data_IF_877872074088
#
_entry.id   IF_877872074088
#
_cell.length_a   1.000
_cell.length_b   1.000
_cell.length_c   1.000
_cell.angle_alpha   90.00
_cell.angle_beta   90.00
_cell.angle_gamma   90.00
#
_symmetry.space_group_name_H-M   'P 1'
#
loop_
_entity.id
_entity.type
_entity.pdbx_description
1 polymer ?
#
# COMPACT_ATOMS: atom_id res chain seq x y z
N UNK A 1 10.07 45.97 67.19
CA UNK A 1 10.82 46.14 65.84
C UNK A 1 11.06 44.34 66.19
N UNK A 2 10.75 43.48 66.86
CA UNK A 2 10.67 42.52 66.66
C UNK A 2 9.68 41.29 65.75
N UNK A 3 8.97 41.80 65.91
CA UNK A 3 7.21 41.23 65.44
C UNK A 3 7.36 41.35 63.79
N UNK A 4 7.79 41.57 63.34
CA UNK A 4 8.38 42.16 61.56
C UNK A 4 9.47 40.84 61.13
N UNK A 5 10.10 40.60 61.61
CA UNK A 5 11.10 40.07 61.18
C UNK A 5 11.25 37.98 60.96
N UNK A 6 9.70 38.02 61.85
CA UNK A 6 9.08 36.62 61.87
C UNK A 6 8.27 36.37 60.59
N UNK A 7 7.63 37.17 60.11
CA UNK A 7 6.56 36.69 59.22
C UNK A 7 7.65 36.71 57.93
N UNK A 8 8.77 37.33 57.31
CA UNK A 8 9.35 36.90 55.80
C UNK A 8 9.99 35.78 56.05
N UNK A 9 9.93 35.11 57.19
CA UNK A 9 10.94 33.67 57.05
C UNK A 9 9.74 32.46 56.96
N UNK A 10 8.44 32.84 56.82
CA UNK A 10 7.54 31.71 56.71
C UNK A 10 7.08 31.36 55.29
N UNK A 11 6.93 33.09 54.36
CA UNK A 11 6.33 32.96 53.08
C UNK A 11 7.81 32.26 51.99
N UNK A 12 9.06 32.30 52.54
CA UNK A 12 10.26 31.66 51.32
C UNK A 12 10.39 29.88 51.39
N UNK A 13 9.03 29.59 52.27
CA UNK A 13 9.51 27.76 52.20
C UNK A 13 8.29 27.36 51.31
N UNK A 14 7.44 28.03 50.84
CA UNK A 14 6.38 27.36 50.11
C UNK A 14 6.48 27.69 48.55
N UNK A 15 7.88 28.52 47.82
CA UNK A 15 7.80 28.21 46.60
C UNK A 15 9.08 27.10 45.82
N UNK A 16 9.21 26.22 46.83
CA UNK A 16 10.18 25.19 46.15
C UNK A 16 9.54 23.67 45.86
N UNK A 17 7.86 23.71 45.50
CA UNK A 17 7.37 22.31 45.00
C UNK A 17 8.48 22.31 44.16
N UNK A 18 9.02 21.54 43.91
CA UNK A 18 9.80 20.09 42.80
C UNK A 18 8.78 20.32 41.52
N UNK A 19 8.56 21.28 40.88
CA UNK A 19 8.67 20.55 39.96
C UNK A 19 8.49 19.06 39.13
N UNK A 20 7.76 18.18 39.48
CA UNK A 20 7.60 16.76 38.86
C UNK A 20 7.79 16.82 37.59
N UNK A 21 8.40 17.23 36.93
CA UNK A 21 8.95 16.29 35.49
C UNK A 21 8.39 15.34 35.26
N UNK A 22 7.45 15.33 34.50
CA UNK A 22 6.67 13.83 34.21
C UNK A 22 7.36 13.16 33.59
N UNK A 23 9.01 12.61 33.52
CA UNK A 23 9.79 12.08 33.00
C UNK A 23 9.20 10.61 32.29
N UNK A 24 7.62 10.21 32.62
CA UNK A 24 7.39 8.84 32.60
C UNK A 24 6.44 8.58 31.36
N UNK A 25 6.58 9.65 30.31
CA UNK A 25 5.44 9.11 29.11
C UNK A 25 6.29 8.48 28.01
N UNK A 26 7.61 7.93 28.45
CA UNK A 26 8.70 7.65 27.07
C UNK A 26 8.97 5.85 27.05
N UNK A 27 8.84 5.02 28.71
CA UNK A 27 8.58 3.86 28.55
C UNK A 27 7.53 3.18 28.08
N UNK A 28 6.10 3.67 28.33
CA UNK A 28 4.83 3.10 27.52
C UNK A 28 5.33 3.27 26.11
N UNK A 29 5.10 4.26 25.39
CA UNK A 29 5.72 4.22 23.90
C UNK A 29 6.45 3.51 23.36
N UNK A 30 7.95 3.22 23.97
CA UNK A 30 8.61 2.42 23.74
C UNK A 30 8.22 0.83 23.67
N UNK A 31 7.37 0.80 24.78
CA UNK A 31 6.31 -0.34 24.35
C UNK A 31 5.44 -1.10 23.53
N UNK A 32 4.95 -0.33 22.96
CA UNK A 32 4.24 -0.26 22.35
C UNK A 32 5.06 0.06 20.91
N UNK A 33 6.29 0.27 20.64
CA UNK A 33 6.70 0.07 19.50
C UNK A 33 7.64 -1.41 19.90
N UNK A 34 7.81 -2.05 21.13
CA UNK A 34 8.30 -3.26 21.17
C UNK A 34 7.34 -3.90 20.40
N UNK A 35 6.04 -4.11 21.05
CA UNK A 35 4.59 -4.91 20.29
C UNK A 35 4.68 -4.76 18.82
N UNK A 36 4.75 -3.52 18.46
CA UNK A 36 4.91 -3.68 17.12
C UNK A 36 5.75 -4.08 16.05
N UNK A 37 7.13 -3.94 16.72
CA UNK A 37 8.19 -4.88 16.28
C UNK A 37 7.88 -6.64 15.97
N UNK A 38 7.48 -6.93 17.12
CA UNK A 38 7.01 -7.96 17.48
C UNK A 38 5.82 -8.83 16.69
N UNK A 39 5.03 -7.71 16.10
CA UNK A 39 3.93 -7.95 15.09
C UNK A 39 2.44 -7.93 15.72
N UNK A 40 2.54 -7.83 17.20
CA UNK A 40 1.71 -7.62 17.88
C UNK A 40 0.88 -6.23 17.99
N UNK A 41 0.40 -6.30 17.01
CA UNK A 41 -0.19 -5.15 16.56
C UNK A 41 -1.59 -4.58 17.50
N UNK A 42 -2.21 -5.32 17.71
CA UNK A 42 -3.63 -5.43 18.93
C UNK A 42 -3.02 -4.72 20.15
N UNK A 43 -1.99 -5.21 20.68
CA UNK A 43 -0.59 -4.72 22.13
C UNK A 43 -0.39 -3.44 21.93
N UNK A 44 0.07 -3.42 20.98
CA UNK A 44 0.66 -2.19 20.34
C UNK A 44 -0.26 -0.78 20.58
N UNK A 45 -1.42 -1.11 19.82
CA UNK A 45 -2.44 -0.12 19.53
C UNK A 45 -3.13 0.26 21.35
N UNK A 46 -3.52 -0.45 21.84
CA UNK A 46 -3.92 -0.76 23.22
C UNK A 46 -2.88 0.01 24.65
N UNK A 47 -1.61 -0.31 24.02
CA UNK A 47 -0.67 0.69 25.22
C UNK A 47 -0.27 1.79 24.19
N UNK A 48 -0.68 2.26 22.99
CA UNK A 48 -0.51 3.26 22.75
C UNK A 48 -1.31 4.36 23.21
N UNK A 49 -2.94 4.11 23.09
CA UNK A 49 -3.81 4.76 23.27
C UNK A 49 -4.30 5.10 24.89
N UNK A 50 -3.61 4.50 25.48
CA UNK A 50 -3.26 4.84 26.89
C UNK A 50 -2.03 5.99 27.08
N UNK A 51 -1.02 6.08 25.97
CA UNK A 51 -0.33 7.13 26.08
C UNK A 51 -0.61 8.85 25.73
N UNK A 52 -1.56 8.28 24.60
CA UNK A 52 -2.13 9.32 23.86
C UNK A 52 -2.98 9.07 22.44
N UNK A 53 -3.84 10.02 22.06
CA UNK A 53 -4.39 9.80 21.01
C UNK A 53 -3.04 9.69 19.89
N UNK A 54 -2.20 10.91 19.92
CA UNK A 54 -1.32 10.81 18.43
C UNK A 54 -0.50 9.74 18.82
N UNK A 55 -0.30 8.84 20.46
CA UNK A 55 0.69 7.79 20.10
C UNK A 55 0.11 6.60 19.27
N UNK A 56 -1.88 6.90 19.55
CA UNK A 56 -2.57 5.60 19.17
C UNK A 56 -2.04 6.08 17.40
N UNK A 57 -2.38 7.44 16.58
CA UNK A 57 -2.04 7.41 15.31
C UNK A 57 -0.97 7.30 14.77
N UNK A 58 0.31 7.32 15.60
CA UNK A 58 1.33 7.02 15.39
C UNK A 58 1.81 5.36 15.17
N UNK A 59 1.47 4.32 15.63
CA UNK A 59 1.23 2.88 15.48
C UNK A 59 0.07 2.39 14.37
N UNK A 60 -0.65 3.57 14.26
CA UNK A 60 -1.89 2.92 13.60
C UNK A 60 -1.27 3.24 11.63
N UNK A 61 -0.79 4.68 12.00
CA UNK A 61 0.59 4.85 10.69
C UNK A 61 0.94 4.00 10.18
N UNK A 62 2.09 2.86 10.60
CA UNK A 62 2.57 2.29 10.96
C UNK A 62 2.02 1.10 10.51
N UNK A 63 0.75 0.22 10.71
CA UNK A 63 0.30 -0.68 10.91
C UNK A 63 -0.52 -0.71 9.64
N UNK A 64 -1.12 0.92 8.79
CA UNK A 64 -1.25 0.96 7.53
C UNK A 64 -0.13 0.93 6.74
N UNK A 65 0.80 1.40 7.21
CA UNK A 65 2.18 1.39 5.92
C UNK A 65 2.35 -0.14 5.80
N UNK A 66 2.11 -1.07 6.35
CA UNK A 66 2.03 -2.70 6.44
C UNK A 66 0.77 -2.86 5.56
N UNK A 67 0.01 -2.02 5.13
CA UNK A 67 -1.04 -3.10 4.59
C UNK A 67 -2.46 -3.35 5.24
N UNK A 68 -1.81 -3.32 6.85
CA UNK A 68 -2.59 -4.10 7.84
C UNK A 68 -4.38 -3.40 7.97
N UNK A 69 -4.56 -2.36 7.39
CA UNK A 69 -6.02 -2.09 7.30
C UNK A 69 -7.03 -2.59 6.61
N UNK A 70 -7.90 -2.11 7.82
CA UNK A 70 -9.69 -2.21 6.24
C UNK A 70 -10.16 -1.14 6.33
N UNK A 71 -10.74 -1.42 5.11
CA UNK A 71 -11.04 -0.07 4.18
C UNK A 71 -11.35 1.19 5.18
N UNK A 72 -12.37 0.58 6.19
CA UNK A 72 -12.64 2.06 6.87
C UNK A 72 -11.91 2.03 7.52
N UNK A 73 -11.04 1.78 8.15
CA UNK A 73 -9.75 2.08 9.11
C UNK A 73 -8.82 2.69 8.56
N UNK A 74 -8.86 2.65 7.04
CA UNK A 74 -7.68 3.51 6.01
C UNK A 74 -8.78 5.25 5.57
N UNK A 75 -10.19 4.70 5.14
CA UNK A 75 -10.74 6.12 5.32
C UNK A 75 -11.07 6.78 6.59
N UNK A 76 -10.99 6.25 7.87
CA UNK A 76 -10.49 7.35 9.11
C UNK A 76 -9.49 7.55 8.87
N UNK A 77 -8.55 6.96 9.24
CA UNK A 77 -7.31 7.41 9.58
C UNK A 77 -6.31 8.61 8.16
N UNK A 78 -6.45 8.46 6.77
CA UNK A 78 -6.78 9.59 5.86
C UNK A 78 -7.65 11.06 5.86
N UNK A 79 -8.99 10.73 6.41
CA UNK A 79 -9.98 11.93 6.89
C UNK A 79 -9.16 12.53 8.31
N UNK A 80 -8.83 11.74 9.08
CA UNK A 80 -8.30 12.29 10.52
C UNK A 80 -7.01 12.97 10.11
N UNK A 81 -6.00 12.69 9.61
CA UNK A 81 -4.79 12.75 9.75
C UNK A 81 -4.14 13.08 8.16
N UNK A 82 -4.61 14.33 7.68
CA UNK A 82 -4.71 14.85 6.39
C UNK A 82 -2.75 15.31 6.09
N UNK A 83 -2.60 15.81 7.48
CA UNK A 83 -1.13 15.85 7.23
C UNK A 83 -0.03 15.81 7.47
N UNK A 84 -0.45 14.09 7.57
CA UNK A 84 0.73 12.94 8.00
C UNK A 84 1.40 12.91 6.62
N UNK A 85 2.68 12.85 7.10
CA UNK A 85 3.60 12.45 5.99
C UNK A 85 3.53 10.69 5.20
N UNK A 86 3.46 10.85 3.96
CA UNK A 86 3.52 9.44 3.11
C UNK A 86 2.15 9.01 2.97
N UNK A 87 1.28 10.05 2.97
CA UNK A 87 -0.14 9.26 2.87
C UNK A 87 -0.37 8.42 1.88
N UNK A 88 0.29 9.06 0.74
CA UNK A 88 0.23 8.23 -0.69
C UNK A 88 0.71 6.59 -0.61
N UNK A 89 1.68 6.56 0.22
CA UNK A 89 2.22 5.15 0.25
C UNK A 89 1.40 4.62 1.27
N UNK A 90 0.61 5.14 2.19
CA UNK A 90 -0.50 4.26 2.99
C UNK A 90 -1.66 3.99 2.55
N UNK A 91 -2.22 4.87 1.10
CA UNK A 91 -3.32 4.92 0.28
C UNK A 91 -2.91 3.48 -0.89
N UNK A 92 -1.52 3.55 -1.02
CA UNK A 92 -1.39 2.37 -2.05
C UNK A 92 -0.96 0.88 -1.64
N UNK A 93 -0.74 0.77 -0.19
CA UNK A 93 -0.71 -0.21 1.06
C UNK A 93 -1.71 -0.65 0.76
N UNK A 94 -3.11 0.04 1.14
CA UNK A 94 -4.57 -0.54 1.35
C UNK A 94 -5.58 -0.49 0.31
N UNK A 95 -5.04 -0.28 -0.78
CA UNK A 95 -5.96 -0.63 -1.88
C UNK A 95 -6.58 -1.91 -1.90
N UNK A 96 -5.99 -2.96 -1.70
CA UNK A 96 -6.23 -4.56 -1.66
C UNK A 96 -7.56 -4.50 -0.58
N UNK A 97 -7.55 -3.73 0.37
CA UNK A 97 -8.60 -3.69 1.46
C UNK A 97 -9.83 -3.55 0.78
N UNK A 98 -9.89 -2.67 -0.50
CA UNK A 98 -11.05 -2.39 -0.62
C UNK A 98 -11.58 -3.69 -1.72
N UNK A 99 -10.73 -4.66 -2.13
CA UNK A 99 -11.98 -5.52 -3.07
C UNK A 99 -13.07 -6.02 -2.63
N UNK A 100 -13.14 -5.98 -1.23
CA UNK A 100 -14.50 -6.93 -0.43
C UNK A 100 -15.48 -5.70 0.38
N UNK A 101 -14.50 -4.30 0.14
CA UNK A 101 -15.27 -3.15 1.07
C UNK A 101 -16.75 -2.60 -0.22
N UNK A 102 -18.05 -2.07 0.77
CA UNK A 102 -18.90 -1.35 -0.53
C UNK A 102 -18.54 -0.75 -1.31
N UNK A 103 -19.20 -0.80 -2.77
CA UNK A 103 -19.16 -0.36 -4.04
C UNK A 103 -18.37 1.57 -3.62
N UNK A 104 -19.19 2.08 -2.55
CA UNK A 104 -19.31 3.35 -2.42
C UNK A 104 -18.10 3.36 -1.60
N UNK A 105 -17.56 2.70 -0.51
CA UNK A 105 -16.30 3.64 0.14
C UNK A 105 -15.52 3.29 -1.03
N UNK A 106 -15.14 2.15 -1.57
CA UNK A 106 -14.41 2.66 -2.96
C UNK A 106 -14.08 3.71 -3.91
N UNK A 107 -15.21 4.13 -4.37
CA UNK A 107 -15.67 5.50 -4.73
C UNK A 107 -15.20 6.69 -4.04
N UNK A 108 -15.37 6.74 -2.72
CA UNK A 108 -14.91 7.43 -2.43
C UNK A 108 -13.20 7.93 -2.01
N UNK A 109 -12.88 6.28 -1.70
CA UNK A 109 -11.66 6.55 -1.67
C UNK A 109 -10.76 6.65 -2.75
N UNK A 110 -10.73 6.00 -4.12
CA UNK A 110 -10.59 6.33 -4.81
C UNK A 110 -10.45 7.28 -6.11
N UNK A 111 -11.83 7.92 -5.50
CA UNK A 111 -12.38 9.85 -6.11
C UNK A 111 -11.55 9.30 -7.70
N UNK A 112 -11.07 10.44 -8.35
CA UNK A 112 -9.86 11.00 -9.06
C UNK A 112 -9.00 10.34 -9.25
N UNK A 113 -7.93 9.54 -7.86
CA UNK A 113 -6.96 8.96 -7.95
C UNK A 113 -7.17 7.89 -8.75
N UNK A 114 -6.53 7.55 -9.70
CA UNK A 114 -5.86 6.43 -10.25
C UNK A 114 -5.32 5.40 -9.42
N UNK A 115 -5.70 3.42 -9.52
CA UNK A 115 -5.29 2.89 -8.30
C UNK A 115 -3.49 2.89 -8.90
N UNK A 116 -3.19 2.55 -7.69
CA UNK A 116 -1.36 2.53 -7.81
C UNK A 116 -1.27 0.79 -7.56
N UNK A 117 -2.18 -0.18 -7.57
CA UNK A 117 -1.64 -1.83 -7.39
C UNK A 117 -3.19 -2.35 -8.55
N UNK A 118 -2.83 -3.83 -9.10
CA UNK A 118 -3.97 -4.10 -9.42
C UNK A 118 -4.97 -4.74 -8.67
N UNK A 119 -4.86 -4.95 -7.46
CA UNK A 119 -6.28 -5.16 -6.49
C UNK A 119 -7.12 -3.49 -7.10
N UNK A 120 -5.82 -2.43 -6.33
CA UNK A 120 -6.58 -1.89 -6.55
C UNK A 120 -7.95 -1.31 -7.36
N UNK A 121 -6.89 -1.68 -8.76
CA UNK A 121 -7.32 -1.77 -10.37
C UNK A 121 -8.87 -2.66 -10.03
N UNK A 122 -8.85 -3.71 -9.77
CA UNK A 122 -9.84 -4.72 -9.61
C UNK A 122 -11.14 -4.09 -8.68
N UNK A 123 -10.84 -3.62 -7.75
CA UNK A 123 -11.65 -2.46 -6.87
C UNK A 123 -12.35 -1.40 -7.09
N UNK A 124 -11.24 -0.68 -7.61
CA UNK A 124 -12.00 0.59 -8.25
C UNK A 124 -12.91 0.53 -9.69
N UNK A 125 -12.44 -0.61 -10.62
CA UNK A 125 -13.56 -0.88 -11.50
C UNK A 125 -14.72 -1.64 -11.26
N UNK A 126 -14.44 -2.72 -9.99
CA UNK A 126 -16.26 -2.88 -9.29
C UNK A 126 -16.84 -1.98 -9.08
N UNK A 127 -16.18 -0.95 -8.27
CA UNK A 127 -17.23 0.63 -8.01
C UNK A 127 -17.67 1.21 -8.86
N UNK A 128 -17.00 1.27 -10.14
CA UNK A 128 -17.35 2.41 -11.13
C UNK A 128 -18.39 1.43 -12.33
N UNK A 129 -17.81 0.17 -12.19
CA UNK A 129 -19.33 -0.92 -12.72
C UNK A 129 -20.63 -0.42 -12.17
N UNK A 130 -20.71 -0.37 -10.46
CA UNK A 130 -21.62 -0.78 -9.84
C UNK A 130 -22.32 0.64 -10.08
N UNK A 131 -21.66 2.07 -10.62
CA UNK A 131 -21.87 3.12 -10.64
C UNK A 131 -22.58 3.61 -12.16
N UNK A 132 -22.34 2.27 -13.44
CA UNK A 132 -22.84 2.45 -14.80
C UNK A 132 -22.00 3.28 -15.62
N UNK A 133 -20.64 3.03 -14.93
CA UNK A 133 -19.10 4.19 -14.95
C UNK A 133 -18.48 2.43 -16.54
N UNK A 134 -19.10 1.92 -16.98
CA UNK A 134 -18.77 0.54 -17.55
C UNK A 134 -17.03 0.79 -18.40
N UNK A 135 -17.25 1.80 -19.28
CA UNK A 135 -16.09 2.46 -20.20
C UNK A 135 -15.23 2.79 -19.04
N UNK A 136 -15.14 3.39 -18.00
CA UNK A 136 -14.17 3.94 -17.47
C UNK A 136 -13.59 2.57 -16.36
N UNK A 137 -14.69 1.57 -15.94
CA UNK A 137 -14.11 0.65 -15.31
C UNK A 137 -12.89 -0.37 -16.33
N UNK A 138 -13.13 -0.42 -17.47
CA UNK A 138 -12.70 -0.87 -18.60
C UNK A 138 -11.29 -0.39 -18.66
N UNK A 139 -10.72 0.89 -18.55
CA UNK A 139 -9.86 1.78 -18.83
C UNK A 139 -9.10 1.44 -17.65
N UNK A 140 -10.15 1.31 -16.63
CA UNK A 140 -8.78 1.42 -15.68
C UNK A 140 -8.35 -0.35 -15.45
N UNK A 141 -8.91 -1.53 -15.71
CA UNK A 141 -8.54 -2.76 -15.71
C UNK A 141 -7.57 -3.03 -17.09
N UNK A 142 -7.42 -2.44 -17.86
CA UNK A 142 -7.02 -2.34 -19.58
C UNK A 142 -5.17 -1.77 -18.84
N UNK A 143 -5.81 -0.58 -18.49
CA UNK A 143 -4.29 0.51 -18.04
C UNK A 143 -3.21 -0.52 -16.59
N UNK A 144 -4.61 -1.37 -16.29
CA UNK A 144 -3.48 -2.36 -14.81
C UNK A 144 -3.07 -3.59 -15.44
N UNK A 145 -3.61 -4.11 -16.30
CA UNK A 145 -3.23 -5.37 -17.10
C UNK A 145 -1.68 -4.46 -17.99
N UNK A 146 -1.83 -3.67 -18.32
CA UNK A 146 -0.50 -2.69 -19.57
C UNK A 146 0.36 -2.70 -18.74
N UNK A 147 0.47 -2.31 -17.58
CA UNK A 147 1.38 -1.48 -16.95
C UNK A 147 1.39 -2.53 -15.73
N UNK A 148 1.45 -2.43 -14.79
CA UNK A 148 1.63 -3.21 -13.46
C UNK A 148 2.18 -4.44 -13.33
N UNK A 149 3.07 -4.48 -12.12
CA UNK A 149 3.48 -5.88 -11.67
C UNK A 149 1.68 -6.56 -10.87
N UNK A 150 1.63 -7.98 -11.62
CA UNK A 150 0.49 -8.38 -10.88
C UNK A 150 0.78 -9.82 -10.64
N UNK A 151 0.81 -9.93 -9.08
CA UNK A 151 0.97 -10.59 -8.26
C UNK A 151 -0.24 -12.20 -9.03
N UNK A 152 0.12 -13.55 -8.94
CA UNK A 152 -0.24 -14.65 -9.17
C UNK A 152 -1.90 -14.85 -9.22
N UNK A 153 -2.61 -14.66 -8.25
CA UNK A 153 -3.47 -14.72 -7.69
C UNK A 153 -4.54 -13.90 -8.13
N UNK A 154 -4.04 -12.25 -8.52
CA UNK A 154 -4.68 -11.65 -8.79
C UNK A 154 -4.96 -11.46 -10.66
N UNK A 155 -3.56 -11.63 -11.32
CA UNK A 155 -3.31 -12.67 -12.69
C UNK A 155 -4.33 -13.22 -13.12
N UNK A 156 -4.70 -14.53 -12.23
CA UNK A 156 -5.54 -15.16 -12.27
C UNK A 156 -7.59 -14.75 -12.40
N UNK A 157 -7.34 -14.04 -11.16
CA UNK A 157 -9.20 -12.96 -11.41
C UNK A 157 -8.94 -12.29 -12.73
N UNK A 158 -8.09 -11.49 -13.33
CA UNK A 158 -8.21 -10.01 -13.97
C UNK A 158 -8.36 -11.57 -15.60
N UNK A 159 -7.78 -12.95 -15.49
CA UNK A 159 -8.53 -13.16 -16.58
C UNK A 159 -9.68 -13.86 -16.35
N UNK A 160 -9.59 -14.72 -15.47
CA UNK A 160 -11.23 -15.15 -14.89
C UNK A 160 -12.17 -14.42 -15.29
N UNK A 161 -12.02 -12.76 -15.01
CA UNK A 161 -13.48 -12.19 -14.86
C UNK A 161 -13.03 -10.94 -16.05
N UNK A 162 -12.30 -10.95 -16.55
CA UNK A 162 -12.21 -10.19 -17.27
C UNK A 162 -11.19 -10.40 -18.94
N UNK A 163 -10.99 -11.88 -18.90
CA UNK A 163 -10.07 -12.26 -20.00
C UNK A 163 -11.04 -11.36 -21.69
N UNK A 164 -11.81 -11.81 -21.42
CA UNK A 164 -12.54 -11.31 -22.81
C UNK A 164 -12.55 -9.65 -23.51
N UNK A 165 -12.21 -8.89 -22.64
CA UNK A 165 -11.25 -7.20 -22.19
C UNK A 165 -10.31 -7.29 -22.81
N UNK A 166 -9.11 -8.70 -22.46
CA UNK A 166 -7.74 -8.20 -21.91
C UNK A 166 -7.03 -9.39 -23.19
N UNK A 167 -7.91 -9.89 -23.86
CA UNK A 167 -7.08 -10.73 -24.93
C UNK A 167 -6.59 -10.20 -25.82
N UNK A 168 -6.86 -8.26 -26.59
CA UNK A 168 -6.43 -8.02 -27.23
C UNK A 168 -5.19 -6.95 -26.33
N UNK A 169 -4.74 -6.86 -25.40
CA UNK A 169 -3.52 -6.63 -24.69
C UNK A 169 -2.96 -7.34 -23.86
N UNK A 170 -2.30 -8.61 -24.74
CA UNK A 170 -1.62 -10.00 -23.86
C UNK A 170 0.00 -9.46 -24.71
N UNK A 171 -0.58 -9.16 -25.69
CA UNK A 171 0.93 -8.96 -26.18
C UNK A 171 1.55 -7.34 -25.73
N UNK A 172 0.99 -6.10 -26.00
CA UNK A 172 1.27 -5.09 -24.95
C UNK A 172 1.73 -5.20 -23.58
N UNK A 173 1.24 -6.06 -22.58
CA UNK A 173 1.28 -6.74 -21.96
C UNK A 173 2.57 -7.69 -21.53
N UNK A 174 3.18 -8.53 -23.07
CA UNK A 174 4.22 -9.03 -22.63
C UNK A 174 5.31 -7.87 -23.04
N UNK A 175 5.54 -7.19 -23.66
CA UNK A 175 6.50 -6.32 -23.87
C UNK A 175 6.74 -5.49 -22.72
N UNK A 176 5.81 -4.65 -21.90
CA UNK A 176 6.08 -4.32 -20.66
C UNK A 176 6.96 -5.02 -19.69
N UNK A 177 6.12 -6.15 -19.68
CA UNK A 177 6.53 -7.47 -18.72
C UNK A 177 7.67 -7.34 -19.07
N UNK A 178 8.14 -7.83 -20.38
CA UNK A 178 10.21 -8.22 -20.75
C UNK A 178 10.47 -6.78 -20.26
N UNK A 179 10.21 -5.44 -20.44
CA UNK A 179 10.78 -4.45 -20.79
C UNK A 179 11.48 -4.05 -18.92
N UNK A 180 10.38 -4.59 -18.45
CA UNK A 180 10.69 -4.30 -16.98
C UNK A 180 11.16 -5.30 -16.43
N UNK A 181 11.76 -6.36 -17.30
CA UNK A 181 12.20 -7.56 -16.54
C UNK A 181 11.92 -8.24 -15.43
N UNK A 182 10.43 -8.47 -15.14
CA UNK A 182 9.42 -9.29 -14.28
C UNK A 182 9.29 -10.80 -14.49
N UNK A 183 10.69 -11.36 -14.16
CA UNK A 183 10.26 -12.79 -14.82
C UNK A 183 9.19 -14.34 -14.44
N UNK A 184 8.49 -13.73 -13.36
CA UNK A 184 7.39 -14.06 -13.14
C UNK A 184 6.25 -13.62 -13.91
N UNK A 185 6.27 -12.34 -13.69
CA UNK A 185 5.08 -11.85 -15.06
C UNK A 185 5.26 -12.61 -16.42
N UNK A 186 6.91 -12.56 -16.97
CA UNK A 186 7.00 -12.96 -18.30
C UNK A 186 6.59 -14.55 -18.71
N UNK A 187 6.79 -14.96 -17.10
CA UNK A 187 6.51 -16.64 -17.52
C UNK A 187 4.62 -17.01 -17.67
N UNK A 188 4.17 -15.97 -16.79
CA UNK A 188 2.61 -16.31 -16.64
C UNK A 188 2.03 -15.75 -18.02
N UNK A 189 2.67 -14.93 -18.91
CA UNK A 189 2.30 -14.45 -20.02
C UNK A 189 2.52 -15.51 -20.99
N UNK A 190 3.51 -15.87 -21.00
CA UNK A 190 4.16 -17.05 -22.72
C UNK A 190 2.86 -17.84 -22.97
N UNK A 191 1.78 -18.26 -22.16
CA UNK A 191 0.74 -19.18 -22.59
C UNK A 191 -0.60 -18.19 -23.39
N UNK A 192 -0.04 -16.62 -22.98
CA UNK A 192 -1.26 -16.04 -23.90
C UNK A 192 -0.78 -14.71 -25.08
N UNK A 193 0.38 -15.16 -25.22
CA UNK A 193 0.74 -14.88 -26.73
C UNK A 193 1.06 -16.26 -27.79
N UNK A 194 1.27 -15.26 -28.71
CA UNK A 194 1.71 -16.36 -30.21
C UNK A 194 2.98 -16.68 -30.09
N UNK A 195 3.16 -17.75 -30.84
CA UNK A 195 4.58 -18.18 -30.64
C UNK A 195 5.79 -17.45 -31.21
N UNK A 196 5.58 -16.77 -32.34
CA UNK A 196 6.25 -15.16 -32.30
C UNK A 196 6.58 -14.70 -31.23
N UNK A 197 5.79 -14.49 -30.39
CA UNK A 197 5.92 -13.23 -29.04
C UNK A 197 6.77 -14.42 -28.14
N UNK A 198 6.24 -15.47 -28.25
CA UNK A 198 7.14 -16.43 -27.08
C UNK A 198 8.87 -16.32 -27.90
N UNK A 199 9.11 -16.65 -28.95
CA UNK A 199 10.35 -16.55 -29.66
C UNK A 199 11.41 -15.28 -29.20
N UNK A 200 10.48 -13.86 -29.48
CA UNK A 200 10.53 -12.77 -29.12
C UNK A 200 11.49 -13.03 -27.72
N UNK A 201 10.24 -13.55 -26.61
CA UNK A 201 10.48 -13.56 -25.35
C UNK A 201 11.55 -13.81 -24.91
N UNK A 202 12.15 -15.26 -25.25
CA UNK A 202 12.69 -16.16 -25.06
C UNK A 202 14.25 -15.38 -25.77
N UNK A 203 14.20 -14.74 -26.71
CA UNK A 203 15.79 -14.29 -26.94
C UNK A 203 15.96 -12.63 -26.23
N UNK A 204 14.89 -11.88 -26.06
CA UNK A 204 14.88 -10.52 -25.13
C UNK A 204 15.84 -11.12 -23.89
N UNK A 205 14.62 -11.91 -22.86
CA UNK A 205 15.41 -12.77 -21.84
C UNK A 205 17.22 -13.53 -21.73
N UNK A 206 17.49 -13.72 -22.79
CA UNK A 206 18.35 -14.70 -23.18
C UNK A 206 19.58 -13.32 -23.34
N UNK A 207 19.20 -12.35 -24.08
CA UNK A 207 20.01 -11.10 -23.92
C UNK A 207 20.27 -10.22 -22.80
N UNK A 208 19.32 -10.28 -22.14
CA UNK A 208 19.47 -9.49 -20.89
C UNK A 208 20.53 -10.79 -19.82
N UNK A 209 19.80 -12.09 -19.87
CA UNK A 209 20.72 -12.79 -19.15
C UNK A 209 22.19 -13.34 -19.54
N UNK A 210 22.42 -12.71 -20.48
CA UNK A 210 24.07 -12.93 -21.09
C UNK A 210 24.25 -14.46 -21.55
N UNK A 211 23.25 -14.97 -22.44
CA UNK A 211 23.21 -16.47 -22.62
C UNK A 211 23.80 -16.67 -23.39
N UNK A 212 24.42 -17.64 -23.25
CA UNK A 212 25.85 -18.34 -24.25
C UNK A 212 25.16 -18.94 -25.61
N UNK A 213 23.59 -18.99 -25.48
CA UNK A 213 22.96 -19.30 -26.61
C UNK A 213 21.98 -18.29 -27.49
N UNK A 214 22.23 -17.16 -26.71
CA UNK A 214 21.41 -16.18 -27.37
C UNK A 214 21.19 -16.18 -28.86
N UNK A 215 22.29 -16.37 -29.71
CA UNK A 215 22.18 -16.28 -30.94
C UNK A 215 21.46 -17.03 -31.96
N UNK A 216 21.33 -18.53 -30.99
CA UNK A 216 20.21 -19.33 -31.53
C UNK A 216 19.06 -19.10 -31.39
N UNK A 217 18.56 -18.32 -30.37
CA UNK A 217 17.55 -17.67 -29.65
C UNK A 217 17.07 -16.56 -30.25
N UNK A 218 17.97 -15.82 -31.05
CA UNK A 218 17.55 -14.65 -32.15
C UNK A 218 17.44 -15.03 -33.27
N UNK A 219 17.86 -16.24 -33.83
CA UNK A 219 17.28 -16.84 -35.23
C UNK A 219 15.71 -16.97 -35.32
N UNK A 220 15.66 -17.59 -34.35
CA UNK A 220 13.77 -18.18 -33.47
C UNK A 220 12.80 -17.25 -34.00
N UNK A 221 13.43 -16.22 -33.81
CA UNK A 221 12.23 -14.72 -34.03
C UNK A 221 12.38 -14.09 -35.32
N UNK A 222 10.96 -14.34 -35.47
CA UNK A 222 10.53 -13.76 -37.30
C UNK A 222 10.63 -12.87 -37.17
N UNK A 223 11.25 -12.57 -38.97
CA UNK A 223 11.25 -11.05 -39.36
C UNK A 223 9.71 -10.14 -39.07
#
# INVERSE_FOLDING_TARGET
MQVLKRFCALLFVMLCLPAVLRADSHVPLSRAFDAMRAGDWAGARAIASDVSPVAYDLIEWHRLREGLGTAKEVMLFLDLNKDWPGLDYVRRQNEAAFLDAPSSDAMVFFGQVLPQSAQGALAHARALRSAGQDGAADSVLVLAWRSMSIGPETHAQFLKDHGDLLKDHHTARMDMVLWEGWSQNISRMMDLVTDDHKALARARQGLRARSGDVNALVRLVPD
#
